data_IF_849195117878
#
_entry.id   IF_849195117878
#
_cell.length_a   1.000
_cell.length_b   1.000
_cell.length_c   1.000
_cell.angle_alpha   90.00
_cell.angle_beta   90.00
_cell.angle_gamma   90.00
#
_symmetry.space_group_name_H-M   'P 1'
#
loop_
_entity.id
_entity.type
_entity.pdbx_description
1 polymer ?
#
# COMPACT_ATOMS: atom_id res chain seq x y z
N UNK A 1 19.12 -2.52 -6.98
CA UNK A 1 18.18 -2.24 -7.40
C UNK A 1 16.70 -2.80 -6.53
N UNK A 2 16.18 -1.77 -5.56
CA UNK A 2 14.82 -2.61 -4.73
C UNK A 2 13.79 -2.35 -5.67
N UNK A 3 13.27 -2.95 -6.28
CA UNK A 3 12.03 -3.01 -7.00
C UNK A 3 10.88 -2.70 -5.79
N UNK A 4 10.43 -1.61 -5.89
CA UNK A 4 9.21 -1.18 -5.29
C UNK A 4 8.10 -1.62 -6.18
N UNK A 5 6.91 -2.67 -5.93
CA UNK A 5 5.91 -2.85 -6.79
C UNK A 5 4.95 -1.88 -6.04
N UNK A 6 3.77 -1.40 -6.74
CA UNK A 6 2.99 -0.63 -6.34
C UNK A 6 2.02 -2.01 -5.39
N UNK A 7 1.86 -1.12 -4.47
CA UNK A 7 0.96 -2.09 -3.16
C UNK A 7 -0.48 -2.28 -4.06
N UNK A 8 -1.04 -3.77 -4.14
CA UNK A 8 -2.61 -4.30 -4.32
C UNK A 8 -3.43 -3.61 -3.88
N UNK A 9 -2.87 -3.28 -2.79
CA UNK A 9 -4.46 -2.91 -1.42
C UNK A 9 -4.68 -1.44 -2.12
N UNK A 10 -3.82 -0.39 -2.50
CA UNK A 10 -4.00 1.15 -2.36
C UNK A 10 -3.95 1.31 -4.00
N UNK A 11 -3.72 0.42 -5.19
CA UNK A 11 -2.97 0.84 -6.11
C UNK A 11 -1.82 1.55 -6.41
N UNK A 12 -0.73 1.39 -5.49
CA UNK A 12 0.10 2.38 -5.51
C UNK A 12 -0.39 4.06 -4.36
N UNK A 13 -2.14 4.09 -4.38
CA UNK A 13 -1.54 5.46 -3.72
C UNK A 13 -1.37 5.56 -2.27
N UNK A 14 -1.48 4.63 -1.61
CA UNK A 14 -1.14 4.64 0.02
C UNK A 14 -2.02 5.27 0.84
N UNK A 15 -3.35 4.94 0.41
CA UNK A 15 -5.08 5.36 1.02
C UNK A 15 -5.35 4.13 0.27
N UNK A 16 -6.84 4.08 1.39
CA UNK A 16 -8.32 3.68 0.85
C UNK A 16 -9.24 4.29 0.81
N UNK A 17 -10.24 4.35 -0.04
CA UNK A 17 -11.26 5.34 -0.10
C UNK A 17 -12.67 4.92 0.36
N UNK A 18 -12.79 5.57 1.71
CA UNK A 18 -14.27 4.90 2.70
C UNK A 18 -15.34 4.97 1.75
N UNK A 19 -16.29 4.02 1.65
CA UNK A 19 -17.94 4.12 1.65
C UNK A 19 -18.38 5.62 1.65
N UNK A 20 -17.84 6.17 3.16
CA UNK A 20 -19.18 7.19 3.18
C UNK A 20 -18.35 8.24 3.53
N UNK A 21 -17.08 8.38 2.09
CA UNK A 21 -16.67 9.15 2.09
C UNK A 21 -14.97 9.66 2.75
N UNK A 22 -14.51 9.50 2.89
CA UNK A 22 -13.19 10.45 3.20
C UNK A 22 -11.58 9.05 2.53
N UNK A 23 -10.37 9.42 3.51
CA UNK A 23 -9.60 7.91 3.09
C UNK A 23 -8.40 8.17 4.21
N UNK A 24 -8.64 6.66 4.19
CA UNK A 24 -7.66 6.13 5.83
C UNK A 24 -6.87 5.73 5.21
N UNK A 25 -5.23 5.77 6.19
CA UNK A 25 -4.01 5.41 5.35
C UNK A 25 -4.24 3.54 5.29
N UNK A 26 -3.67 3.11 3.86
CA UNK A 26 -3.70 1.90 3.45
C UNK A 26 -2.88 1.25 4.59
N UNK A 27 -3.91 0.41 5.41
CA UNK A 27 -2.81 -0.79 6.18
C UNK A 27 -1.84 -1.59 5.79
N UNK A 28 -2.32 -1.98 4.46
CA UNK A 28 -1.15 -2.79 3.88
C UNK A 28 0.59 -2.13 3.92
N UNK A 29 0.17 -0.68 3.21
CA UNK A 29 1.47 -0.46 3.25
C UNK A 29 1.91 0.82 4.07
N UNK A 30 1.16 0.80 4.93
CA UNK A 30 1.50 1.54 5.99
C UNK A 30 1.54 3.64 5.35
N UNK A 31 0.80 3.77 4.09
CA UNK A 31 1.32 5.17 3.21
C UNK A 31 1.91 4.84 2.58
N UNK A 32 3.11 4.23 2.37
CA UNK A 32 4.20 4.49 1.68
C UNK A 32 3.49 3.84 -0.06
N UNK A 33 2.58 3.35 -0.51
CA UNK A 33 2.07 3.08 -1.73
C UNK A 33 3.02 1.76 -2.31
N UNK A 34 3.80 1.38 -1.54
CA UNK A 34 4.35 0.63 -2.50
C UNK A 34 4.65 -0.87 -1.28
N UNK A 35 4.26 -2.16 -2.01
CA UNK A 35 5.30 -2.86 -1.30
C UNK A 35 6.86 -3.22 -1.42
N UNK A 36 7.32 -3.45 -0.07
CA UNK A 36 8.68 -3.34 0.34
C UNK A 36 9.18 -4.74 -0.35
N UNK A 37 9.68 -5.22 -1.26
CA UNK A 37 10.37 -6.32 -1.21
C UNK A 37 11.24 -7.10 -0.07
N UNK A 38 11.03 -7.00 0.77
CA UNK A 38 12.05 -6.92 1.91
C UNK A 38 11.20 -7.41 3.19
N UNK A 39 11.71 -9.13 3.14
CA UNK A 39 11.28 -9.94 3.99
C UNK A 39 9.83 -10.25 4.61
N UNK A 40 9.12 -11.13 3.82
CA UNK A 40 8.29 -11.85 4.46
C UNK A 40 7.44 -12.95 2.93
N UNK A 41 8.11 -13.33 2.32
CA UNK A 41 7.24 -14.43 1.66
C UNK A 41 8.02 -15.58 1.79
N UNK A 42 7.35 -16.77 2.86
CA UNK A 42 7.78 -18.18 3.07
C UNK A 42 8.92 -18.86 2.72
#
# INVERSE_FOLDING_TARGET
>A
MMTRTACPYCDGHGYVQLLLGGSETCYCCQGTGSEEEGENRR
#
